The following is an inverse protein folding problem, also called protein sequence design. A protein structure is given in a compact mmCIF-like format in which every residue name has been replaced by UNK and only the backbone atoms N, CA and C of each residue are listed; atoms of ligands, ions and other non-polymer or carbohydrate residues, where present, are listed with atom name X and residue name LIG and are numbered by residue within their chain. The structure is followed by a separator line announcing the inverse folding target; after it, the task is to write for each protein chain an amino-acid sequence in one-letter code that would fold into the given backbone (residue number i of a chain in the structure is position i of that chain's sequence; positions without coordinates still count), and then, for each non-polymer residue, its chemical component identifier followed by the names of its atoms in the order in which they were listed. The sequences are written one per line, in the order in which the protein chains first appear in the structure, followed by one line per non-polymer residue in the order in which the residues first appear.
data_IF_929401036817
#
_entry.id   IF_929401036817
#
_cell.length_a   1.000
_cell.length_b   1.000
_cell.length_c   1.000
_cell.angle_alpha   90.00
_cell.angle_beta   90.00
_cell.angle_gamma   90.00
#
_symmetry.space_group_name_H-M   'P 1'
#
loop_
_entity.id
_entity.type
_entity.pdbx_description
1 polymer ?
#
# COMPACT_ATOMS: atom_id res chain seq x y z
N UNK A 1 -9.86 -38.92 -81.92
CA UNK A 1 -10.66 -37.24 -81.46
C UNK A 1 -9.86 -36.65 -80.50
N UNK A 2 -9.50 -35.53 -80.55
CA UNK A 2 -9.05 -35.33 -79.51
C UNK A 2 -10.54 -34.36 -78.33
N UNK A 3 -10.21 -34.86 -76.54
CA UNK A 3 -11.18 -34.30 -75.97
C UNK A 3 -11.44 -32.80 -75.76
N UNK A 4 -12.34 -32.00 -76.39
CA UNK A 4 -12.48 -30.99 -76.20
C UNK A 4 -12.13 -30.64 -74.47
N UNK A 5 -11.26 -29.47 -73.75
CA UNK A 5 -10.99 -29.01 -72.31
C UNK A 5 -12.07 -28.60 -71.66
N UNK A 6 -12.65 -29.17 -70.17
CA UNK A 6 -13.10 -28.42 -69.45
C UNK A 6 -13.83 -27.31 -69.76
N UNK A 7 -14.64 -26.59 -69.11
CA UNK A 7 -14.99 -25.17 -69.10
C UNK A 7 -14.50 -24.73 -68.03
N UNK A 8 -13.39 -23.89 -67.41
CA UNK A 8 -13.24 -23.25 -66.22
C UNK A 8 -14.53 -22.42 -65.80
N UNK A 9 -14.90 -23.60 -64.48
CA UNK A 9 -16.04 -22.25 -63.83
C UNK A 9 -15.86 -21.29 -63.05
N UNK A 10 -16.40 -20.16 -63.81
CA UNK A 10 -15.91 -18.61 -63.14
C UNK A 10 -16.49 -18.73 -61.71
N UNK A 11 -15.10 -18.24 -61.31
CA UNK A 11 -14.58 -18.74 -59.69
C UNK A 11 -15.75 -17.64 -59.30
N UNK A 12 -16.19 -17.14 -58.00
CA UNK A 12 -17.45 -17.16 -57.17
C UNK A 12 -16.77 -15.97 -56.68
N UNK A 13 -17.28 -14.86 -57.67
CA UNK A 13 -16.35 -13.30 -57.36
C UNK A 13 -16.24 -12.87 -55.28
N UNK A 14 -15.36 -13.27 -54.88
CA UNK A 14 -15.25 -12.65 -53.21
C UNK A 14 -15.62 -11.27 -53.08
N UNK A 15 -16.94 -10.88 -52.35
CA UNK A 15 -17.38 -9.50 -52.39
C UNK A 15 -16.32 -9.06 -51.82
N UNK A 16 -15.81 -7.90 -51.66
CA UNK A 16 -14.76 -7.25 -50.32
C UNK A 16 -15.70 -6.60 -49.68
N UNK A 17 -15.11 -7.09 -48.19
CA UNK A 17 -15.89 -6.73 -47.06
C UNK A 17 -15.48 -5.48 -46.45
N UNK A 18 -16.38 -4.21 -46.81
CA UNK A 18 -15.92 -3.04 -46.08
C UNK A 18 -15.71 -2.78 -44.84
N UNK A 19 -14.62 -3.25 -44.28
CA UNK A 19 -14.59 -3.06 -42.90
C UNK A 19 -15.06 -1.99 -42.46
N UNK A 20 -16.79 -1.25 -42.04
CA UNK A 20 -17.38 0.28 -41.59
C UNK A 20 -17.18 -0.03 -39.87
N UNK A 21 -16.48 0.78 -39.62
CA UNK A 21 -16.92 1.02 -38.35
C UNK A 21 -18.96 0.89 -38.13
N UNK A 22 -19.44 0.13 -36.84
CA UNK A 22 -20.55 0.55 -36.86
C UNK A 22 -20.98 1.99 -35.95
N UNK A 23 -20.19 3.04 -35.22
CA UNK A 23 -20.81 3.78 -34.89
C UNK A 23 -19.01 4.85 -35.37
N UNK A 24 -19.47 5.66 -35.75
CA UNK A 24 -18.40 7.26 -35.93
C UNK A 24 -18.06 8.00 -34.98
N UNK A 25 -18.30 7.71 -33.59
CA UNK A 25 -18.20 8.68 -32.49
C UNK A 25 -18.59 7.65 -31.38
N UNK A 26 -17.91 7.63 -30.11
CA UNK A 26 -18.03 6.66 -28.72
C UNK A 26 -19.07 7.10 -27.95
N UNK A 27 -19.78 6.43 -27.78
CA UNK A 27 -20.83 5.98 -26.40
C UNK A 27 -20.49 6.91 -25.08
N UNK A 28 -20.18 7.89 -24.76
CA UNK A 28 -19.52 8.94 -23.40
C UNK A 28 -20.07 8.06 -22.22
N UNK A 29 -21.15 7.59 -22.71
CA UNK A 29 -22.09 6.88 -21.31
C UNK A 29 -21.83 6.01 -20.90
N UNK A 30 -21.63 4.88 -22.55
CA UNK A 30 -21.45 3.70 -22.29
C UNK A 30 -19.89 3.32 -21.77
N UNK A 31 -19.08 3.80 -22.92
CA UNK A 31 -17.73 3.67 -22.89
C UNK A 31 -16.98 4.88 -21.46
N UNK A 32 -17.11 5.00 -20.56
CA UNK A 32 -16.87 5.69 -19.49
C UNK A 32 -15.79 5.02 -18.96
N UNK A 33 -14.48 5.28 -19.50
CA UNK A 33 -13.58 4.46 -18.65
C UNK A 33 -13.29 4.86 -17.10
N UNK A 34 -13.79 4.54 -16.37
CA UNK A 34 -13.67 4.75 -14.98
C UNK A 34 -11.89 4.36 -14.81
N UNK A 35 -10.93 5.03 -14.15
CA UNK A 35 -9.86 4.62 -14.18
C UNK A 35 -9.74 4.29 -12.69
N UNK A 36 -10.07 3.24 -12.33
CA UNK A 36 -10.80 2.29 -10.83
C UNK A 36 -8.68 2.75 -10.51
N UNK A 37 -8.44 3.57 -10.51
CA UNK A 37 -6.73 3.98 -9.75
C UNK A 37 -7.15 3.04 -7.88
N UNK A 38 -6.70 1.96 -7.73
CA UNK A 38 -6.65 0.56 -7.20
C UNK A 38 -5.65 0.58 -6.09
N UNK A 39 -5.00 1.97 -5.65
CA UNK A 39 -4.54 2.38 -4.80
C UNK A 39 -4.94 3.13 -4.16
N UNK A 40 -5.52 4.32 -4.09
CA UNK A 40 -5.57 5.87 -3.34
C UNK A 40 -7.07 6.32 -3.79
N UNK A 41 -8.53 5.35 -3.57
CA UNK A 41 -9.41 6.06 -3.30
C UNK A 41 -10.35 5.83 -2.19
N UNK A 42 -9.16 6.35 -1.05
CA UNK A 42 -9.26 6.89 0.00
C UNK A 42 -9.74 8.40 0.31
N UNK A 43 -10.91 8.36 -0.75
CA UNK A 43 -11.27 10.10 -0.40
C UNK A 43 -12.81 10.60 -0.10
N UNK A 44 -12.77 9.55 1.24
CA UNK A 44 -14.12 9.82 1.73
C UNK A 44 -13.72 9.17 3.26
N UNK A 45 -12.71 8.86 3.74
CA UNK A 45 -12.35 8.67 5.58
C UNK A 45 -11.41 10.42 5.46
N UNK A 46 -12.13 11.33 5.91
CA UNK A 46 -11.59 11.87 6.83
C UNK A 46 -10.36 11.23 7.93
N UNK A 47 -9.36 11.30 7.55
CA UNK A 47 -8.10 10.67 9.07
C UNK A 47 -8.60 11.55 9.79
N UNK A 48 -9.70 11.47 10.95
CA UNK A 48 -9.86 11.82 11.85
C UNK A 48 -8.43 11.26 12.98
N UNK A 49 -7.72 12.54 12.98
CA UNK A 49 -6.47 12.63 13.68
C UNK A 49 -6.20 10.81 14.47
N UNK A 50 -5.24 10.14 13.70
CA UNK A 50 -4.83 8.71 14.45
C UNK A 50 -4.90 9.21 15.94
N UNK A 51 -5.41 8.61 16.94
CA UNK A 51 -4.95 8.78 18.67
C UNK A 51 -4.02 8.57 18.88
N UNK A 52 -3.53 10.08 19.30
CA UNK A 52 -1.31 10.52 19.44
C UNK A 52 -1.27 9.29 20.50
N UNK A 53 -0.39 8.52 19.69
CA UNK A 53 0.16 7.12 20.11
C UNK A 53 0.01 7.60 21.69
N UNK A 54 -0.63 7.01 22.37
CA UNK A 54 0.21 6.73 24.04
C UNK A 54 1.41 7.28 24.00
N UNK A 55 1.98 8.40 24.34
CA UNK A 55 3.17 8.37 24.72
C UNK A 55 3.87 7.40 25.63
N UNK A 56 4.82 6.61 25.73
CA UNK A 56 5.07 5.99 26.36
C UNK A 56 5.36 5.69 27.86
N UNK A 57 4.84 5.27 28.32
CA UNK A 57 4.46 5.93 30.07
C UNK A 57 5.85 5.05 30.61
N UNK A 58 6.87 4.23 29.84
CA UNK A 58 8.11 3.54 30.40
C UNK A 58 9.34 3.55 30.03
N UNK A 59 10.19 4.06 30.28
CA UNK A 59 11.38 4.11 29.82
C UNK A 59 12.40 2.64 30.01
N UNK A 60 12.84 2.35 28.82
CA UNK A 60 13.87 0.90 29.30
C UNK A 60 15.48 1.84 29.40
N UNK A 61 16.23 2.04 30.71
CA UNK A 61 16.80 2.19 31.16
C UNK A 61 18.25 0.98 31.63
N UNK A 62 19.51 0.80 31.31
CA UNK A 62 20.03 0.17 31.59
C UNK A 62 21.16 0.74 32.18
N UNK A 63 21.15 -0.49 33.51
CA UNK A 63 21.94 -0.04 34.99
C UNK A 63 23.84 -0.07 34.10
N UNK A 64 24.15 0.60 34.53
CA UNK A 64 25.84 1.07 34.12
C UNK A 64 26.81 -0.09 35.32
N UNK A 65 26.37 -0.17 36.15
CA UNK A 65 27.10 -1.49 37.26
C UNK A 65 26.49 -3.07 36.48
N UNK A 66 25.23 -2.99 36.66
CA UNK A 66 25.03 -4.60 36.22
C UNK A 66 24.68 -5.05 35.23
N UNK A 67 24.53 -4.08 34.15
CA UNK A 67 23.87 -4.38 32.90
C UNK A 67 22.63 -4.25 32.57
N UNK A 68 21.56 -4.91 33.32
CA UNK A 68 20.39 -5.22 33.11
C UNK A 68 19.32 -4.21 32.80
N UNK A 69 18.69 -3.84 32.19
CA UNK A 69 17.54 -3.63 31.44
C UNK A 69 16.32 -3.66 32.45
N UNK A 70 16.13 -2.23 32.60
CA UNK A 70 15.26 -1.94 33.78
C UNK A 70 13.92 -0.94 33.24
N UNK A 71 12.51 -0.84 33.38
CA UNK A 71 12.00 -0.53 32.92
C UNK A 71 11.24 0.89 33.88
N UNK A 72 11.38 2.02 34.35
CA UNK A 72 11.56 3.06 35.28
C UNK A 72 9.92 3.76 34.66
N UNK A 73 9.30 4.18 35.32
CA UNK A 73 8.20 5.11 34.83
C UNK A 73 8.77 6.56 34.66
N UNK A 74 7.92 7.15 33.30
CA UNK A 74 8.56 8.31 32.88
C UNK A 74 8.75 9.39 33.87
N UNK A 75 9.62 10.19 33.82
CA UNK A 75 9.88 10.85 35.11
C UNK A 75 9.28 12.25 34.91
N UNK A 76 8.77 13.10 35.93
CA UNK A 76 8.17 13.96 35.60
C UNK A 76 8.74 15.17 35.56
N UNK A 77 10.16 15.18 36.07
CA UNK A 77 11.11 16.06 35.81
C UNK A 77 12.39 16.16 34.80
N UNK A 78 12.82 17.30 34.82
CA UNK A 78 14.30 16.84 33.31
C UNK A 78 15.36 16.58 34.36
N UNK A 79 15.51 16.59 35.93
CA UNK A 79 17.01 15.97 36.48
C UNK A 79 16.04 14.81 37.41
N UNK A 80 16.34 13.61 37.87
CA UNK A 80 15.54 12.18 38.21
C UNK A 80 16.73 11.05 38.43
N UNK A 81 16.74 10.34 39.76
CA UNK A 81 17.66 9.70 39.84
C UNK A 81 16.99 8.22 39.77
N UNK A 82 17.37 7.19 39.34
CA UNK A 82 16.74 5.74 39.12
C UNK A 82 17.92 5.03 39.88
N UNK A 83 16.91 4.24 41.18
CA UNK A 83 17.86 3.13 41.80
C UNK A 83 17.59 1.84 40.73
N UNK A 84 18.57 0.80 40.64
CA UNK A 84 18.71 -0.77 40.36
C UNK A 84 17.71 -1.51 40.78
N UNK A 85 16.03 -1.72 40.22
CA UNK A 85 15.90 -2.84 41.35
C UNK A 85 16.55 -4.27 41.73
N UNK A 86 17.73 -4.29 40.98
CA UNK A 86 18.25 -5.80 41.05
C UNK A 86 18.92 -5.49 42.70
N UNK A 87 18.48 -6.47 43.82
CA UNK A 87 18.63 -6.39 45.37
C UNK A 87 20.30 -6.59 45.37
N UNK A 88 20.89 -6.95 44.55
CA UNK A 88 22.56 -7.15 44.70
C UNK A 88 23.09 -5.59 44.21
N UNK A 89 22.61 -4.90 44.09
CA UNK A 89 23.03 -4.25 43.00
C UNK A 89 22.74 -2.64 43.67
N UNK A 90 21.48 -2.60 43.64
CA UNK A 90 21.77 -1.48 44.53
C UNK A 90 22.22 0.25 44.21
N UNK A 91 22.03 0.31 43.37
CA UNK A 91 23.39 1.56 42.30
C UNK A 91 22.09 2.57 41.69
N UNK A 92 22.52 3.85 42.07
CA UNK A 92 21.65 5.03 41.59
C UNK A 92 22.24 5.78 40.94
N UNK A 93 21.29 5.67 39.74
CA UNK A 93 21.98 6.72 38.60
C UNK A 93 21.42 8.28 38.65
N UNK A 94 22.46 8.80 38.23
CA UNK A 94 21.76 10.69 38.19
C UNK A 94 21.83 10.80 37.06
N UNK A 95 20.16 11.30 36.51
CA UNK A 95 20.51 11.72 35.01
C UNK A 95 19.80 13.16 35.19
N UNK A 96 21.11 14.12 35.33
CA UNK A 96 21.25 15.81 35.47
C UNK A 96 20.08 16.31 33.77
#
# INVERSE_FOLDING_TARGET
MAAKPPAKKKGRRRRKMRLTLKQKKMDVTADSYKDSLGWSTDVGRTLGDAPKEAEPEFITVQCEMCGIMMKARKPRKTRYTITCDYESCGHTMDFS
#
